data_IF_036349848712
#
_entry.id   IF_036349848712
#
_cell.length_a   1.000
_cell.length_b   1.000
_cell.length_c   1.000
_cell.angle_alpha   90.00
_cell.angle_beta   90.00
_cell.angle_gamma   90.00
#
_symmetry.space_group_name_H-M   'P 1'
#
loop_
_entity.id
_entity.type
_entity.pdbx_description
1 polymer ?
#
# COMPACT_ATOMS: atom_id res chain seq x y z
N UNK A 1 3.76 -39.13 -18.20
CA UNK A 1 3.24 -38.20 -19.16
C UNK A 1 2.26 -37.16 -18.39
N UNK A 2 0.88 -38.22 -17.63
CA UNK A 2 0.34 -37.41 -16.90
C UNK A 2 0.35 -36.53 -15.94
N UNK A 3 1.52 -36.90 -15.53
CA UNK A 3 2.19 -35.88 -13.83
C UNK A 3 2.88 -34.66 -14.72
N UNK A 4 3.24 -34.28 -15.42
CA UNK A 4 3.78 -33.60 -16.40
C UNK A 4 3.03 -32.00 -16.76
N UNK A 5 1.82 -32.31 -17.08
CA UNK A 5 0.92 -31.32 -17.87
C UNK A 5 1.09 -30.76 -18.76
N UNK A 6 1.74 -31.38 -19.49
CA UNK A 6 2.83 -30.88 -20.36
C UNK A 6 3.51 -30.15 -20.24
N UNK A 7 4.89 -30.03 -19.18
CA UNK A 7 5.68 -29.22 -19.38
C UNK A 7 6.83 -29.69 -19.87
N UNK A 8 7.60 -29.00 -20.56
CA UNK A 8 8.49 -29.34 -21.13
C UNK A 8 9.77 -28.72 -20.52
N UNK A 9 11.27 -29.50 -21.24
CA UNK A 9 12.81 -28.67 -21.15
C UNK A 9 12.69 -27.39 -20.62
N UNK A 10 13.19 -26.88 -19.48
CA UNK A 10 13.29 -25.37 -19.62
C UNK A 10 11.87 -24.34 -18.80
N UNK A 11 10.72 -25.33 -18.79
CA UNK A 11 9.63 -24.53 -18.05
C UNK A 11 9.99 -24.50 -16.56
N UNK A 12 9.78 -23.25 -16.01
CA UNK A 12 9.39 -23.05 -14.42
C UNK A 12 8.13 -23.97 -14.28
N UNK A 13 8.18 -24.41 -13.20
CA UNK A 13 6.83 -25.10 -12.64
C UNK A 13 6.24 -25.18 -11.37
N UNK A 14 5.17 -25.31 -10.37
CA UNK A 14 5.18 -25.72 -9.07
C UNK A 14 4.80 -27.36 -9.28
N UNK A 15 5.47 -27.88 -8.05
CA UNK A 15 5.33 -29.03 -8.06
C UNK A 15 4.81 -29.28 -6.72
N UNK A 16 3.82 -30.57 -6.36
CA UNK A 16 2.91 -31.22 -5.54
C UNK A 16 3.75 -32.30 -5.30
N UNK A 17 4.36 -31.92 -3.72
CA UNK A 17 4.94 -33.63 -3.62
C UNK A 17 4.13 -34.51 -3.27
N UNK A 18 3.92 -35.76 -3.70
CA UNK A 18 3.10 -36.94 -3.57
C UNK A 18 3.87 -37.83 -2.71
N UNK A 19 5.46 -38.10 -2.67
CA UNK A 19 6.04 -38.66 -1.05
C UNK A 19 7.58 -37.71 -1.46
N UNK A 20 8.13 -38.07 -0.16
CA UNK A 20 9.36 -37.41 0.16
C UNK A 20 10.33 -37.98 0.11
N UNK A 21 10.47 -39.41 -0.46
CA UNK A 21 11.25 -39.99 -0.82
C UNK A 21 11.64 -40.97 0.43
N UNK A 22 11.21 -41.79 1.18
CA UNK A 22 11.95 -42.54 2.08
C UNK A 22 12.55 -43.90 1.83
N UNK A 23 13.64 -44.08 2.76
CA UNK A 23 14.52 -45.50 2.59
C UNK A 23 15.39 -45.61 1.26
N UNK A 24 16.02 -44.05 1.10
CA UNK A 24 16.95 -43.76 -0.03
C UNK A 24 15.91 -43.88 -1.70
N UNK A 25 14.34 -43.75 -1.37
CA UNK A 25 13.77 -43.45 -2.51
C UNK A 25 13.96 -41.62 -2.93
N UNK A 26 14.18 -41.48 -4.07
CA UNK A 26 14.03 -39.89 -4.32
C UNK A 26 12.15 -39.73 -4.37
N UNK A 27 12.18 -38.43 -3.68
CA UNK A 27 10.94 -37.44 -3.63
C UNK A 27 10.01 -37.47 -5.10
N UNK A 28 9.08 -37.94 -5.39
CA UNK A 28 7.93 -37.72 -6.22
C UNK A 28 7.02 -36.88 -6.48
N UNK A 29 6.38 -36.31 -7.03
CA UNK A 29 5.70 -35.45 -7.17
C UNK A 29 4.84 -35.16 -8.71
N UNK A 30 3.69 -34.09 -8.47
CA UNK A 30 3.07 -34.12 -9.83
C UNK A 30 3.38 -32.55 -10.40
N UNK A 31 3.23 -31.70 -11.30
CA UNK A 31 3.34 -30.56 -11.83
C UNK A 31 2.05 -30.06 -11.75
N UNK A 32 1.77 -28.87 -10.95
CA UNK A 32 -0.10 -28.18 -10.64
C UNK A 32 0.05 -27.41 -11.39
N UNK A 33 1.40 -26.40 -11.70
CA UNK A 33 1.15 -25.53 -12.37
C UNK A 33 2.35 -24.93 -13.50
N UNK A 34 2.27 -24.16 -14.50
CA UNK A 34 3.46 -23.95 -15.42
C UNK A 34 3.71 -22.61 -15.04
N UNK A 35 4.68 -22.30 -14.79
CA UNK A 35 4.71 -20.62 -14.85
C UNK A 35 5.38 -20.08 -15.61
N UNK A 36 5.57 -20.50 -16.73
CA UNK A 36 6.60 -20.27 -18.20
C UNK A 36 7.96 -21.09 -18.10
N UNK A 37 8.71 -20.28 -19.24
CA UNK A 37 9.78 -20.91 -19.66
C UNK A 37 10.76 -20.40 -19.28
N UNK A 38 11.99 -20.66 -19.12
CA UNK A 38 12.76 -20.28 -18.46
C UNK A 38 13.32 -18.33 -19.10
N UNK A 39 13.11 -18.67 -20.27
CA UNK A 39 13.85 -17.33 -21.10
C UNK A 39 12.56 -16.44 -21.14
N UNK A 40 10.91 -16.55 -20.86
CA UNK A 40 10.60 -15.97 -20.81
C UNK A 40 10.36 -14.28 -20.00
N UNK A 41 10.34 -13.29 -20.32
CA UNK A 41 10.32 -12.07 -19.79
C UNK A 41 9.10 -12.76 -18.08
N UNK A 42 9.67 -12.27 -16.79
CA UNK A 42 8.48 -12.22 -15.90
C UNK A 42 8.75 -13.84 -15.19
N UNK A 43 9.47 -14.42 -15.79
CA UNK A 43 8.88 -15.94 -15.52
C UNK A 43 9.97 -16.30 -13.82
N UNK A 44 11.13 -15.61 -13.83
CA UNK A 44 12.40 -15.60 -12.95
C UNK A 44 11.44 -14.90 -11.99
N UNK A 45 10.44 -13.52 -11.56
CA UNK A 45 10.02 -12.85 -10.72
C UNK A 45 8.45 -13.79 -10.48
N UNK A 46 8.40 -14.69 -11.17
CA UNK A 46 6.94 -15.48 -10.68
C UNK A 46 7.28 -16.59 -10.10
N UNK A 47 8.83 -16.65 -10.67
CA UNK A 47 9.32 -18.01 -9.77
C UNK A 47 9.43 -17.96 -8.50
N UNK A 48 10.07 -16.48 -7.91
CA UNK A 48 10.27 -15.92 -6.26
C UNK A 48 8.93 -15.97 -5.72
N UNK A 49 7.59 -15.47 -6.90
CA UNK A 49 6.40 -14.78 -6.05
C UNK A 49 6.15 -16.93 -5.21
N UNK A 50 6.10 -17.38 -6.29
CA UNK A 50 5.85 -18.69 -6.28
C UNK A 50 6.36 -19.71 -5.01
N UNK A 51 7.92 -19.32 -5.30
CA UNK A 51 8.46 -20.19 -4.49
C UNK A 51 8.11 -19.48 -2.49
N UNK A 52 8.30 -17.86 -2.65
CA UNK A 52 7.66 -17.52 -1.07
C UNK A 52 6.59 -17.88 -0.82
N UNK A 53 5.05 -18.31 -2.07
CA UNK A 53 3.37 -18.36 -1.38
C UNK A 53 3.18 -16.97 -1.32
N UNK A 54 3.44 -15.97 -2.02
CA UNK A 54 2.74 -14.49 -2.15
C UNK A 54 1.69 -14.29 -2.88
N UNK A 55 0.39 -14.08 -2.01
CA UNK A 55 -0.56 -14.56 -2.62
C UNK A 55 -1.02 -13.19 -3.61
N UNK A 56 -0.88 -13.58 -4.97
CA UNK A 56 -0.87 -12.76 -6.11
C UNK A 56 -2.60 -12.20 -6.18
N UNK A 57 -3.45 -12.77 -6.05
CA UNK A 57 -4.67 -12.38 -6.37
C UNK A 57 -5.56 -12.58 -5.18
N UNK A 58 -6.98 -11.76 -4.73
CA UNK A 58 -7.81 -11.59 -4.14
C UNK A 58 -8.66 -12.01 -4.17
N UNK A 59 -9.16 -13.13 -2.88
CA UNK A 59 -10.49 -13.56 -3.05
C UNK A 59 -11.88 -12.80 -3.51
N UNK A 60 -12.86 -13.25 -4.48
CA UNK A 60 -13.77 -12.46 -4.92
C UNK A 60 -14.55 -12.06 -3.89
N UNK A 61 -14.24 -12.54 -2.44
CA UNK A 61 -15.18 -11.93 -1.24
C UNK A 61 -14.61 -10.45 -0.80
N UNK A 62 -13.26 -10.72 -0.74
CA UNK A 62 -12.50 -9.27 -0.81
C UNK A 62 -12.62 -7.73 -1.42
N UNK A 63 -12.99 -8.66 -2.78
CA UNK A 63 -12.80 -7.54 -3.92
C UNK A 63 -14.18 -7.00 -4.07
N UNK A 64 -14.72 -7.75 -3.73
CA UNK A 64 -16.27 -7.04 -3.63
C UNK A 64 -17.00 -6.42 -2.54
N UNK A 65 -16.27 -6.51 -1.67
CA UNK A 65 -15.94 -5.64 -0.16
C UNK A 65 -15.36 -4.08 -0.53
N UNK A 66 -14.07 -4.55 -1.07
CA UNK A 66 -13.47 -3.09 -1.73
C UNK A 66 -13.99 -2.38 -1.94
N UNK A 67 -14.87 -2.96 -3.45
CA UNK A 67 -15.56 -1.96 -3.95
C UNK A 67 -16.94 -1.45 -3.34
N UNK A 68 -17.73 -2.25 -2.39
CA UNK A 68 -18.60 -1.28 -1.40
C UNK A 68 -18.25 -0.64 -0.71
N UNK A 69 -17.39 -0.78 -0.59
CA UNK A 69 -16.49 0.29 1.22
C UNK A 69 -15.99 1.76 0.28
N UNK A 70 -15.33 1.74 -1.11
CA UNK A 70 -14.69 2.49 -1.47
C UNK A 70 -15.32 3.35 -2.28
N UNK A 71 -15.96 4.50 -1.17
CA UNK A 71 -16.51 5.32 -2.02
C UNK A 71 -16.15 6.94 -1.34
N UNK A 72 -16.18 7.72 -2.07
CA UNK A 72 -15.87 8.94 -2.28
C UNK A 72 -16.69 9.59 -1.08
N UNK A 73 -15.44 10.63 0.19
CA UNK A 73 -15.68 11.09 1.09
C UNK A 73 -17.44 11.71 1.36
N UNK A 74 -18.05 11.60 2.31
CA UNK A 74 -19.44 12.18 2.52
C UNK A 74 -19.31 12.90 3.24
N UNK A 75 -20.53 13.72 3.88
CA UNK A 75 -21.08 14.67 4.68
C UNK A 75 -21.24 13.47 6.35
N UNK A 76 -21.41 11.93 5.88
CA UNK A 76 -21.74 11.49 7.45
C UNK A 76 -19.91 11.05 8.16
N UNK A 77 -19.73 11.05 6.96
CA UNK A 77 -17.97 10.39 7.48
C UNK A 77 -17.25 11.39 7.97
N UNK A 78 -17.97 12.55 7.76
CA UNK A 78 -16.78 13.66 8.86
C UNK A 78 -17.43 14.24 9.96
N UNK A 79 -18.70 13.38 10.15
CA UNK A 79 -19.16 14.10 11.64
C UNK A 79 -18.63 13.30 12.73
N UNK A 80 -18.21 14.30 13.35
CA UNK A 80 -17.11 14.54 14.36
C UNK A 80 -15.71 14.27 14.13
N UNK A 81 -15.45 14.19 13.00
CA UNK A 81 -14.00 14.75 12.62
C UNK A 81 -13.57 16.55 12.64
N UNK A 82 -12.48 16.41 12.56
CA UNK A 82 -11.52 18.01 12.54
C UNK A 82 -11.93 17.77 11.29
N UNK A 83 -11.95 19.41 10.31
CA UNK A 83 -11.87 19.86 9.23
C UNK A 83 -10.85 20.80 9.02
N UNK A 84 -9.68 19.75 8.12
CA UNK A 84 -8.42 20.45 7.86
C UNK A 84 -8.02 20.77 6.61
N UNK A 85 -9.61 20.71 5.41
CA UNK A 85 -9.05 21.29 4.07
C UNK A 85 -9.00 22.12 3.77
N UNK A 86 -9.04 23.49 4.57
CA UNK A 86 -8.56 24.64 4.13
C UNK A 86 -7.02 24.82 4.56
N UNK A 87 -6.39 23.43 5.22
CA UNK A 87 -4.47 23.40 5.80
C UNK A 87 -4.32 23.42 4.14
N UNK A 88 -2.87 24.24 3.72
CA UNK A 88 -1.86 23.66 2.69
C UNK A 88 -0.93 22.37 3.11
N UNK A 89 -0.87 21.18 2.25
CA UNK A 89 -0.86 20.02 2.45
C UNK A 89 -0.18 19.86 1.19
N UNK A 90 0.87 18.65 1.39
CA UNK A 90 1.15 18.25 0.37
C UNK A 90 1.95 16.46 0.97
N UNK A 91 1.61 15.64 -0.38
CA UNK A 91 2.77 14.49 -0.25
C UNK A 91 3.71 14.25 -0.87
N UNK A 92 4.91 13.73 -0.38
CA UNK A 92 6.33 13.72 -0.59
C UNK A 92 6.59 12.27 -0.90
N UNK A 93 6.76 11.84 -2.49
CA UNK A 93 6.55 10.33 -2.32
C UNK A 93 7.95 9.84 -3.52
N UNK A 94 8.18 8.96 -3.50
CA UNK A 94 8.59 8.49 -5.36
C UNK A 94 7.70 8.84 -6.44
N UNK A 95 8.25 9.05 -7.50
CA UNK A 95 7.45 9.46 -9.11
C UNK A 95 6.41 8.30 -9.17
N UNK A 96 6.39 7.03 -9.25
CA UNK A 96 5.71 6.13 -9.00
C UNK A 96 5.09 5.73 -8.63
N UNK A 97 5.03 6.06 -6.77
CA UNK A 97 4.32 5.92 -5.91
C UNK A 97 2.64 6.03 -6.56
N UNK A 98 2.14 5.17 -6.09
CA UNK A 98 0.13 5.06 -5.99
C UNK A 98 -0.19 5.10 -4.95
N UNK A 99 0.53 4.67 -4.17
CA UNK A 99 -0.07 4.69 -2.50
C UNK A 99 0.81 5.46 -1.48
N UNK A 100 -0.34 6.40 -1.23
CA UNK A 100 0.35 7.84 -0.92
C UNK A 100 -0.15 8.25 0.56
N UNK A 101 0.23 7.25 1.23
CA UNK A 101 -0.50 7.03 2.67
C UNK A 101 -0.28 7.75 3.92
N UNK A 102 0.72 9.19 3.50
CA UNK A 102 1.00 10.16 4.22
C UNK A 102 1.54 11.16 3.56
N UNK A 103 0.76 12.68 4.48
CA UNK A 103 0.68 14.27 3.87
C UNK A 103 1.59 14.64 5.05
N UNK A 104 1.88 15.62 4.89
CA UNK A 104 2.33 17.05 5.64
C UNK A 104 2.01 18.38 5.66
N UNK A 105 1.62 18.68 6.48
CA UNK A 105 1.54 20.44 6.50
C UNK A 105 2.41 21.12 7.38
N UNK A 106 2.16 22.69 7.21
CA UNK A 106 3.63 23.09 8.21
C UNK A 106 2.97 24.57 7.82
N UNK A 107 2.63 24.81 8.91
CA UNK A 107 2.11 26.51 9.47
C UNK A 107 2.70 27.17 10.25
N UNK A 108 3.10 28.59 9.85
CA UNK A 108 3.92 29.48 10.90
C UNK A 108 3.33 30.46 11.88
N UNK A 109 3.20 29.82 13.35
CA UNK A 109 2.07 30.88 13.75
C UNK A 109 3.08 31.72 15.12
N UNK A 110 3.32 32.60 15.13
CA UNK A 110 4.60 33.42 16.10
C UNK A 110 5.45 32.81 15.52
N UNK A 111 6.61 31.88 16.70
CA UNK A 111 7.75 31.68 16.66
C UNK A 111 8.17 30.30 16.60
N UNK A 112 6.64 29.74 16.38
CA UNK A 112 6.47 28.76 16.53
C UNK A 112 6.10 27.88 15.13
N UNK A 113 5.99 26.63 14.82
CA UNK A 113 5.50 26.13 13.58
C UNK A 113 4.62 24.80 14.39
N UNK A 114 3.51 25.43 13.33
CA UNK A 114 2.43 24.18 13.81
C UNK A 114 2.53 22.95 12.48
N UNK A 115 3.18 21.55 12.90
CA UNK A 115 3.23 20.40 12.09
C UNK A 115 2.55 19.70 12.05
N UNK A 116 1.85 19.45 10.92
CA UNK A 116 0.46 18.45 10.51
C UNK A 116 1.12 16.94 10.22
N UNK A 117 0.95 16.04 10.68
CA UNK A 117 1.34 15.12 9.92
C UNK A 117 0.22 13.90 9.39
N UNK A 118 -0.48 13.69 8.78
CA UNK A 118 -1.96 13.13 8.15
C UNK A 118 -1.62 11.43 7.81
N UNK A 119 -2.29 11.12 8.28
CA UNK A 119 -1.99 9.15 7.70
C UNK A 119 -3.46 8.89 7.49
N UNK A 120 -3.65 8.17 6.17
CA UNK A 120 -4.52 7.58 5.78
C UNK A 120 -5.61 6.88 6.63
N UNK A 121 -7.06 6.99 6.55
CA UNK A 121 -7.74 6.39 7.68
C UNK A 121 -7.84 5.39 7.20
N UNK A 122 -7.07 3.99 7.08
CA UNK A 122 -7.52 2.87 6.10
C UNK A 122 -8.70 2.08 6.97
N UNK A 123 -8.76 2.77 8.51
CA UNK A 123 -9.66 1.99 9.58
C UNK A 123 -11.09 2.20 9.38
N UNK A 124 -11.25 3.22 8.78
CA UNK A 124 -12.76 3.72 7.74
C UNK A 124 -13.24 2.55 7.24
N UNK A 125 -12.26 1.96 6.43
CA UNK A 125 -12.58 1.07 5.08
C UNK A 125 -12.65 -0.31 5.64
N UNK A 126 -11.56 -0.32 6.24
CA UNK A 126 -11.15 -1.90 6.36
C UNK A 126 -11.27 -2.30 7.95
N UNK A 127 -12.73 -2.76 8.52
CA UNK A 127 -13.39 -2.58 9.44
C UNK A 127 -12.95 -4.49 10.28
N UNK A 128 -12.80 -4.03 11.69
CA UNK A 128 -12.10 -5.47 12.16
C UNK A 128 -13.32 -6.73 11.87
N UNK A 129 -12.50 -7.53 11.79
CA UNK A 129 -12.86 -9.18 11.60
C UNK A 129 -13.41 -9.04 10.35
N UNK A 130 -13.74 -8.07 9.63
CA UNK A 130 -14.12 -8.63 7.81
C UNK A 130 -13.38 -9.24 7.05
N UNK A 131 -13.72 -9.28 5.91
CA UNK A 131 -12.95 -10.10 4.95
C UNK A 131 -11.83 -9.47 4.54
N UNK A 132 -11.87 -8.21 4.24
CA UNK A 132 -10.55 -7.34 3.91
C UNK A 132 -9.45 -7.46 4.98
N UNK A 133 -10.11 -7.31 6.15
CA UNK A 133 -9.27 -7.10 7.81
C UNK A 133 -8.60 -9.01 7.58
N UNK A 134 -8.99 -9.62 7.42
CA UNK A 134 -8.77 -10.91 7.55
C UNK A 134 -7.48 -11.24 6.87
N UNK A 135 -7.96 -10.75 5.38
CA UNK A 135 -6.79 -10.70 4.07
C UNK A 135 -5.54 -10.00 4.40
N UNK A 136 -6.00 -8.88 4.97
CA UNK A 136 -4.73 -7.99 5.46
C UNK A 136 -3.91 -8.44 6.06
N UNK A 137 -4.24 -8.90 7.16
CA UNK A 137 -3.58 -10.03 8.33
C UNK A 137 -2.65 -11.07 7.58
N UNK A 138 -3.49 -11.84 6.93
CA UNK A 138 -2.92 -12.95 6.38
C UNK A 138 -1.68 -12.24 5.56
N UNK A 139 -1.67 -11.03 4.51
CA UNK A 139 -0.84 -10.92 3.58
C UNK A 139 0.54 -10.18 4.27
N UNK A 140 0.22 -9.55 5.80
CA UNK A 140 0.96 -8.58 6.55
C UNK A 140 1.61 -7.61 6.12
N UNK A 141 1.78 -7.28 4.56
CA UNK A 141 2.47 -6.28 4.38
C UNK A 141 2.01 -6.07 2.80
N UNK A 142 2.11 -4.87 1.67
CA UNK A 142 2.72 -5.36 0.78
C UNK A 142 4.19 -5.66 -0.20
N UNK A 143 4.17 -6.24 -0.76
CA UNK A 143 5.10 -7.01 -1.26
C UNK A 143 6.14 -6.18 -2.58
N UNK A 144 6.69 -4.99 -2.85
CA UNK A 144 7.47 -4.78 -3.97
C UNK A 144 8.26 -5.40 -4.53
N UNK A 145 8.28 -5.66 -5.65
CA UNK A 145 8.96 -6.66 -6.61
C UNK A 145 9.18 -5.58 -7.75
N UNK A 146 10.42 -5.82 -8.29
CA UNK A 146 11.05 -4.67 -9.63
C UNK A 146 10.15 -4.76 -10.55
N UNK A 147 9.38 -4.89 -10.83
CA UNK A 147 8.26 -4.64 -12.18
C UNK A 147 7.06 -4.34 -11.48
N UNK A 148 6.64 -5.48 -10.31
CA UNK A 148 5.07 -4.83 -9.41
C UNK A 148 4.87 -5.16 -8.52
N UNK A 149 4.06 -4.54 -7.50
CA UNK A 149 3.48 -4.40 -6.48
C UNK A 149 2.61 -5.46 -5.99
N UNK A 150 2.67 -6.51 -5.01
CA UNK A 150 1.43 -7.25 -4.01
C UNK A 150 1.28 -6.82 -3.45
N UNK A 151 0.15 -6.22 -3.64
CA UNK A 151 -0.52 -5.36 -2.17
C UNK A 151 -1.19 -5.84 -0.91
N UNK A 152 -1.03 -5.53 0.29
CA UNK A 152 -1.76 -5.77 1.24
C UNK A 152 -3.65 -5.88 0.98
N UNK A 153 -3.97 -4.22 0.27
CA UNK A 153 -5.23 -3.86 0.02
C UNK A 153 -5.35 -4.35 -1.24
N UNK A 154 -6.96 -3.86 -1.75
CA UNK A 154 -7.23 -4.13 -2.95
C UNK A 154 -6.67 -2.74 -3.73
N UNK A 155 -6.19 -2.63 -4.76
CA UNK A 155 -5.74 -1.30 -5.54
C UNK A 155 -6.78 -0.16 -5.34
N UNK A 156 -8.19 -0.58 -5.36
CA UNK A 156 -9.38 0.42 -5.07
C UNK A 156 -9.44 1.04 -3.59
N UNK A 157 -8.43 0.73 -2.66
CA UNK A 157 -8.33 0.86 -1.66
C UNK A 157 -6.87 1.67 -1.21
N UNK A 158 -5.73 0.70 -1.93
CA UNK A 158 -4.19 0.95 -1.42
C UNK A 158 -4.09 2.29 -2.30
N UNK A 159 -4.39 2.47 -4.04
CA UNK A 159 -4.06 3.26 -4.36
C UNK A 159 -5.51 4.61 -4.73
N UNK A 160 -6.60 4.00 -4.33
CA UNK A 160 -7.59 5.06 -4.47
C UNK A 160 -8.04 5.88 -3.11
N UNK A 161 -8.96 4.98 -2.21
CA UNK A 161 -9.45 5.44 -1.02
C UNK A 161 -8.73 5.81 0.12
N UNK A 162 -7.74 4.87 0.28
CA UNK A 162 -6.69 5.24 1.47
C UNK A 162 -5.62 5.99 0.92
N UNK A 163 -5.40 6.18 -0.57
CA UNK A 163 -4.45 6.50 -1.14
C UNK A 163 -4.59 8.26 -1.10
N UNK A 164 -3.81 9.28 -0.74
CA UNK A 164 -4.06 11.05 -0.07
C UNK A 164 -3.75 11.70 -1.27
N UNK A 165 -4.44 11.14 -2.42
CA UNK A 165 -4.19 11.72 -3.97
C UNK A 165 -4.53 13.64 -3.82
N UNK A 166 -4.11 14.02 -4.33
CA UNK A 166 -4.19 15.96 -4.26
C UNK A 166 -5.49 15.81 -5.10
N UNK A 167 -5.94 17.03 -4.57
CA UNK A 167 -7.49 17.85 -5.46
C UNK A 167 -9.03 16.17 -4.54
N UNK A 168 -8.56 16.01 -4.00
CA UNK A 168 -9.38 14.99 -3.25
C UNK A 168 -9.77 14.81 -1.81
N UNK A 169 -11.08 14.63 -1.23
CA UNK A 169 -11.07 14.83 0.10
C UNK A 169 -10.82 13.34 0.70
N UNK A 170 -10.07 13.01 1.63
CA UNK A 170 -9.70 12.17 2.41
C UNK A 170 -9.98 11.85 4.34
N UNK A 171 -9.92 10.55 4.27
CA UNK A 171 -10.27 10.61 5.78
C UNK A 171 -8.72 10.49 6.41
N UNK A 172 -8.43 10.90 7.59
CA UNK A 172 -7.12 10.55 8.18
C UNK A 172 -7.05 11.05 9.51
N UNK A 173 -6.07 9.93 10.07
CA UNK A 173 -5.71 9.93 11.37
C UNK A 173 -4.26 11.20 11.46
N UNK A 174 -4.95 12.41 12.11
CA UNK A 174 -3.44 13.45 12.25
C UNK A 174 -3.08 13.20 13.26
N UNK A 175 -1.90 13.67 13.73
CA UNK A 175 -0.94 14.42 14.59
C UNK A 175 -0.44 15.88 14.24
N UNK A 176 -1.22 16.38 15.09
CA UNK A 176 -0.80 17.86 14.87
C UNK A 176 0.04 18.60 15.91
N UNK A 177 1.53 19.18 15.50
CA UNK A 177 2.17 19.42 16.59
C UNK A 177 2.83 20.56 16.83
N UNK A 178 3.08 21.14 17.65
CA UNK A 178 3.75 22.60 17.71
C UNK A 178 5.03 21.71 18.06
N UNK A 179 5.98 23.23 17.14
CA UNK A 179 7.37 22.54 17.58
C UNK A 179 7.77 24.37 17.43
N UNK A 180 8.97 24.47 18.86
CA UNK A 180 9.56 25.72 18.92
C UNK A 180 10.55 25.89 18.12
N UNK A 181 11.18 26.80 17.77
CA UNK A 181 12.56 27.63 17.15
C UNK A 181 13.92 26.46 17.39
N UNK A 182 13.54 25.90 18.08
CA UNK A 182 15.05 25.07 18.83
C UNK A 182 14.48 23.64 18.05
N UNK A 183 13.63 23.27 17.74
CA UNK A 183 13.08 22.07 16.87
C UNK A 183 12.27 21.39 17.72
N UNK A 184 11.92 21.44 19.09
CA UNK A 184 11.49 20.74 20.15
C UNK A 184 9.68 20.56 20.44
N UNK A 185 9.13 19.53 20.11
CA UNK A 185 7.74 19.24 20.04
C UNK A 185 7.42 19.91 21.63
N UNK A 186 6.97 20.57 21.94
CA UNK A 186 5.96 21.15 23.16
C UNK A 186 4.58 21.10 23.19
N UNK A 187 3.79 20.83 22.36
CA UNK A 187 2.28 20.29 21.86
C UNK A 187 1.91 19.26 21.03
N UNK A 188 1.14 18.64 21.14
CA UNK A 188 0.60 18.12 19.99
C UNK A 188 -1.46 17.21 20.20
N UNK A 189 -1.70 17.35 19.28
CA UNK A 189 -3.16 16.35 19.50
C UNK A 189 -3.09 15.56 18.05
N UNK A 190 -3.66 14.76 18.62
CA UNK A 190 -3.99 13.31 17.48
C UNK A 190 -5.55 13.76 17.61
N UNK A 191 -5.80 13.93 16.29
CA UNK A 191 -7.44 13.67 16.36
C UNK A 191 -7.89 12.68 14.33
N UNK A 192 -9.03 12.29 14.69
CA UNK A 192 -9.40 11.67 13.14
C UNK A 192 -9.94 13.08 12.51
N UNK A 193 -9.87 13.09 11.18
CA UNK A 193 -9.65 14.04 10.25
C UNK A 193 -10.10 14.14 8.77
N UNK A 194 -10.90 14.71 8.41
CA UNK A 194 -11.02 15.68 6.94
C UNK A 194 -10.14 16.32 6.26
N UNK A 195 -8.90 15.80 5.09
CA UNK A 195 -8.25 16.33 4.50
C UNK A 195 -8.29 16.94 3.21
N UNK A 196 -7.54 17.70 2.38
CA UNK A 196 -7.19 18.01 1.25
C UNK A 196 -6.38 18.17 1.25
N UNK A 197 -5.81 17.37 0.29
CA UNK A 197 -4.08 17.43 -0.54
C UNK A 197 -4.33 18.35 -1.85
N UNK A 198 -3.05 19.63 -1.37
CA UNK A 198 -3.30 20.44 -2.47
C UNK A 198 -2.29 20.39 -3.46
N UNK A 199 -0.89 19.47 -3.33
CA UNK A 199 -0.28 18.90 -4.18
C UNK A 199 0.62 17.34 -4.27
N UNK A 200 0.52 16.70 -5.18
CA UNK A 200 1.54 15.52 -4.75
C UNK A 200 3.09 15.96 -5.58
N UNK A 201 4.01 16.03 -4.37
CA UNK A 201 5.30 16.24 -4.80
C UNK A 201 5.83 15.00 -4.88
N UNK A 202 7.34 15.00 -5.28
CA UNK A 202 8.43 13.80 -5.45
C UNK A 202 9.58 14.33 -4.35
N UNK A 203 10.30 12.83 -4.09
CA UNK A 203 11.73 13.45 -3.21
C UNK A 203 12.36 14.00 -4.44
N UNK A 204 12.20 14.07 -5.83
CA UNK A 204 13.31 14.73 -6.38
C UNK A 204 12.88 16.43 -6.48
N UNK A 205 11.43 16.85 -6.62
CA UNK A 205 11.14 18.11 -6.90
C UNK A 205 11.86 18.76 -5.51
N UNK A 206 11.22 18.12 -4.67
CA UNK A 206 11.47 18.86 -2.94
C UNK A 206 12.93 19.10 -2.97
N UNK A 207 13.55 17.86 -3.31
CA UNK A 207 15.13 18.16 -3.12
C UNK A 207 15.88 19.36 -4.52
N UNK A 208 15.52 19.48 -5.68
CA UNK A 208 15.40 20.98 -6.55
C UNK A 208 15.22 22.24 -5.41
N UNK A 209 13.85 22.34 -4.58
CA UNK A 209 13.60 23.06 -3.93
C UNK A 209 14.39 23.57 -2.77
N UNK A 210 14.69 22.77 -2.08
CA UNK A 210 15.61 22.54 -0.58
C UNK A 210 16.92 22.79 -1.29
N UNK A 211 17.76 22.14 -2.08
CA UNK A 211 19.02 22.29 -2.57
C UNK A 211 19.81 23.81 -3.76
N UNK A 212 18.36 23.66 -4.65
CA UNK A 212 18.36 24.65 -6.09
C UNK A 212 17.73 25.89 -5.45
N UNK A 213 17.42 25.74 -4.70
CA UNK A 213 16.19 26.93 -4.70
C UNK A 213 15.53 27.17 -5.67
N UNK A 214 15.30 26.17 -6.51
CA UNK A 214 13.89 26.60 -7.69
C UNK A 214 12.32 26.63 -6.47
N UNK A 215 11.81 27.72 -7.50
CA UNK A 215 10.67 28.35 -6.80
C UNK A 215 8.97 27.24 -7.94
#
# INVERSE_FOLDING_TARGET
IEKSRGAVDGHKVVVELTSYGENGKKPEGKIVEIIGHLNDPGTDIMSIVKGYNLPVEFPDKVLRQAERVAKPVSEADMNGRKDLRDWQMVTIDGEDAKDLDDAVSLVKEGENYILGVHIADVTNYVQENSALDREALERGTSVYLVDRVIPMLPHTLSNGMCSLNAGEDRLALSCIMTVDPSGDVIAHEIAETVIHVDRRMSYTSVKKILTDRDE
#
